data_IF_151330124518
#
_entry.id   IF_151330124518
#
_cell.length_a   1.000
_cell.length_b   1.000
_cell.length_c   1.000
_cell.angle_alpha   90.00
_cell.angle_beta   90.00
_cell.angle_gamma   90.00
#
_symmetry.space_group_name_H-M   'P 1'
#
loop_
_entity.id
_entity.type
_entity.pdbx_description
1 polymer ?
#
# COMPACT_ATOMS: atom_id res chain seq x y z
N UNK A 1 -11.73 -12.61 -2.36
CA UNK A 1 -10.81 -12.55 -1.40
C UNK A 1 -10.60 -11.07 -1.26
N UNK A 2 -10.54 -10.49 0.20
CA UNK A 2 -10.36 -9.11 0.29
C UNK A 2 -8.99 -8.16 -0.41
N UNK A 3 -9.55 -7.13 -0.77
CA UNK A 3 -7.99 -6.44 -1.27
C UNK A 3 -8.33 -5.22 -0.38
N UNK A 4 -7.64 -4.39 0.57
CA UNK A 4 -7.43 -3.03 0.90
C UNK A 4 -5.92 -2.61 0.48
N UNK A 5 -6.56 -1.14 0.10
CA UNK A 5 -5.25 -0.25 -0.20
C UNK A 5 -5.25 0.79 0.92
N UNK A 6 -3.88 0.64 1.40
CA UNK A 6 -3.30 1.67 2.47
C UNK A 6 -2.95 3.19 1.76
N UNK A 7 -2.96 3.93 2.02
CA UNK A 7 -2.79 5.41 1.26
C UNK A 7 -2.18 6.23 2.09
N UNK A 8 -1.50 7.17 1.16
CA UNK A 8 -0.62 8.01 1.57
C UNK A 8 -0.32 7.68 3.26
N UNK A 9 0.12 6.70 4.31
CA UNK A 9 0.84 6.40 5.32
C UNK A 9 2.30 6.17 5.27
N UNK A 10 2.65 6.42 6.39
CA UNK A 10 4.32 6.08 6.68
C UNK A 10 4.70 4.98 6.52
N UNK A 11 5.15 4.18 5.27
CA UNK A 11 5.81 2.43 4.58
C UNK A 11 7.24 2.46 5.64
N UNK A 12 7.58 1.70 6.12
CA UNK A 12 8.95 1.40 6.42
C UNK A 12 8.96 -0.17 6.76
N UNK A 13 10.16 -0.40 5.78
CA UNK A 13 10.51 -1.77 5.55
C UNK A 13 12.32 -1.71 5.15
N UNK A 14 12.69 -2.02 6.67
CA UNK A 14 14.15 -2.14 6.53
C UNK A 14 15.03 -2.83 5.66
N UNK A 15 14.41 -4.17 5.22
CA UNK A 15 14.90 -5.15 4.41
C UNK A 15 15.00 -4.57 2.73
N UNK A 16 14.09 -3.74 2.54
CA UNK A 16 13.84 -3.22 1.27
C UNK A 16 14.79 -1.70 1.29
N UNK A 17 15.35 -1.18 2.63
CA UNK A 17 15.54 0.38 2.78
C UNK A 17 14.41 1.40 2.94
N UNK A 18 13.26 1.04 2.48
CA UNK A 18 11.82 1.61 3.07
C UNK A 18 11.38 2.47 3.87
N UNK A 19 11.83 3.59 3.86
CA UNK A 19 11.37 4.61 4.87
C UNK A 19 10.84 6.01 4.25
N UNK A 20 9.66 6.04 4.05
CA UNK A 20 8.55 7.05 3.63
C UNK A 20 7.01 7.47 3.24
N UNK A 21 6.49 7.90 3.08
CA UNK A 21 4.93 8.35 2.51
C UNK A 21 4.79 7.42 1.46
N UNK A 22 4.09 6.28 1.46
CA UNK A 22 3.38 5.58 0.01
C UNK A 22 2.33 5.01 0.67
N UNK A 23 2.01 4.55 -0.83
CA UNK A 23 0.75 3.55 -0.54
C UNK A 23 1.08 2.24 -0.51
N UNK A 24 0.49 1.19 0.26
CA UNK A 24 0.36 -0.29 0.67
C UNK A 24 -0.51 -0.72 -0.05
N UNK A 25 -1.01 -1.92 -1.15
CA UNK A 25 -1.64 -2.96 -1.46
C UNK A 25 -2.15 -3.96 -0.87
N UNK A 26 -2.68 -4.39 -0.21
CA UNK A 26 -2.98 -5.82 0.54
C UNK A 26 -3.84 -6.48 -0.71
N UNK A 27 -3.92 -7.54 -0.63
CA UNK A 27 -4.47 -8.75 -1.71
C UNK A 27 -4.66 -10.26 -0.81
N UNK A 28 -5.15 -10.63 -0.32
CA UNK A 28 -5.53 -11.76 0.52
C UNK A 28 -4.80 -11.94 2.03
N UNK A 29 -4.56 -10.91 2.28
CA UNK A 29 -3.03 -10.63 3.60
C UNK A 29 -2.10 -10.79 3.35
N UNK A 30 -1.55 -10.15 2.06
CA UNK A 30 -0.35 -10.19 1.42
C UNK A 30 -0.17 -9.02 0.70
N UNK A 31 1.01 -8.50 0.86
CA UNK A 31 1.61 -7.43 0.39
C UNK A 31 1.36 -7.33 -1.35
N UNK A 32 0.63 -6.96 -2.36
CA UNK A 32 0.70 -7.12 -3.49
C UNK A 32 1.26 -5.70 -4.47
N UNK A 33 1.32 -4.78 -3.60
CA UNK A 33 2.15 -3.32 -4.87
C UNK A 33 2.73 -2.79 -3.30
N UNK A 34 3.47 -2.01 -3.52
CA UNK A 34 4.40 -1.09 -2.93
C UNK A 34 4.48 0.29 -3.47
N UNK A 35 3.55 1.65 -3.47
CA UNK A 35 4.37 3.05 -3.96
C UNK A 35 4.32 3.94 -3.04
N UNK A 36 5.66 4.55 -3.28
CA UNK A 36 6.45 5.83 -2.52
C UNK A 36 5.77 7.29 -3.24
N UNK A 37 4.73 6.55 -4.39
CA UNK A 37 4.06 8.16 -4.77
C UNK A 37 2.70 8.10 -4.45
N UNK A 38 2.72 8.93 -3.32
CA UNK A 38 1.25 8.52 -2.60
C UNK A 38 -0.05 8.78 -3.78
N UNK A 39 -1.05 8.20 -3.37
CA UNK A 39 -2.00 8.20 -4.67
C UNK A 39 -1.87 7.43 -6.00
N UNK A 40 -0.68 7.28 -6.51
CA UNK A 40 -0.71 6.17 -7.31
C UNK A 40 -1.35 5.06 -7.41
N UNK A 41 -1.35 4.27 -6.01
CA UNK A 41 -1.99 2.99 -6.31
C UNK A 41 -3.48 3.05 -6.46
N UNK A 42 -3.87 2.28 -7.75
CA UNK A 42 -5.52 2.24 -7.61
C UNK A 42 -5.99 0.90 -7.84
N UNK A 43 -6.68 0.53 -7.27
CA UNK A 43 -7.35 -0.95 -7.15
C UNK A 43 -9.01 -0.97 -6.80
N UNK A 44 -9.37 -1.24 -7.84
CA UNK A 44 -10.74 -1.43 -8.38
C UNK A 44 -11.68 -2.64 -7.53
N UNK A 45 -12.86 -2.17 -6.49
CA UNK A 45 -13.06 -2.57 -5.11
C UNK A 45 -12.74 -3.00 -4.39
N UNK A 46 -11.36 -2.23 -4.10
CA UNK A 46 -10.52 -1.95 -2.92
C UNK A 46 -10.69 -1.33 -1.83
N UNK A 47 -11.40 -1.68 -0.77
CA UNK A 47 -11.25 -1.09 1.08
C UNK A 47 -9.90 0.02 0.54
N UNK A 48 -10.39 1.33 0.71
CA UNK A 48 -9.32 2.07 0.64
C UNK A 48 -9.12 2.82 2.52
N UNK A 49 -8.55 2.73 2.76
CA UNK A 49 -7.75 3.53 4.07
C UNK A 49 -7.08 4.48 3.95
N UNK A 50 -7.19 5.32 4.65
CA UNK A 50 -6.55 6.69 4.85
C UNK A 50 -6.19 6.66 6.15
#
# INVERSE_FOLDING_TARGET
>A
MSTTLLRAGRVICPDSGIDGTGDVLLVGGRVAAVSMKAGELSAAGAEVVD
#
